data_IF_586176848233
#
_entry.id   IF_586176848233
#
_cell.length_a   1.000
_cell.length_b   1.000
_cell.length_c   1.000
_cell.angle_alpha   90.00
_cell.angle_beta   90.00
_cell.angle_gamma   90.00
#
_symmetry.space_group_name_H-M   'P 1'
#
loop_
_entity.id
_entity.type
_entity.pdbx_description
1 polymer ?
#
# COMPACT_ATOMS: atom_id res chain seq x y z
N UNK A 1 33.24 3.08 -2.03
CA UNK A 1 32.32 4.42 -1.46
C UNK A 1 30.88 3.96 -0.25
N UNK A 2 31.13 4.79 0.88
CA UNK A 2 30.49 4.40 2.28
C UNK A 2 29.24 3.72 1.89
N UNK A 3 29.49 2.95 3.16
CA UNK A 3 28.08 2.15 3.44
C UNK A 3 27.44 3.14 3.97
N UNK A 4 25.62 3.48 3.72
CA UNK A 4 24.59 3.80 3.69
C UNK A 4 24.07 3.10 5.13
N UNK A 5 24.56 2.72 6.16
CA UNK A 5 24.22 2.48 7.26
C UNK A 5 22.12 2.99 7.55
N UNK A 6 21.53 1.61 6.90
CA UNK A 6 20.43 1.45 7.34
C UNK A 6 20.02 0.71 8.47
N UNK A 7 19.68 1.39 9.97
CA UNK A 7 19.79 0.96 10.71
C UNK A 7 18.11 0.33 10.54
N UNK A 8 17.65 -1.14 10.95
CA UNK A 8 16.62 -1.58 10.54
C UNK A 8 15.08 -0.74 10.74
N UNK A 9 14.25 -0.50 9.71
CA UNK A 9 13.45 0.81 10.28
C UNK A 9 12.03 -0.22 11.01
N UNK A 10 11.79 0.83 12.15
CA UNK A 10 10.90 0.56 12.65
C UNK A 10 9.43 1.43 12.83
N UNK A 11 8.58 0.69 13.14
CA UNK A 11 7.32 1.28 12.85
C UNK A 11 7.31 3.45 13.11
N UNK A 12 8.17 3.69 13.77
CA UNK A 12 8.02 4.61 14.38
C UNK A 12 9.43 5.50 13.05
N UNK A 13 9.62 5.03 12.12
CA UNK A 13 10.97 5.47 11.19
C UNK A 13 9.80 5.54 10.02
N UNK A 14 8.50 4.89 9.67
CA UNK A 14 7.30 4.38 9.05
C UNK A 14 6.41 5.74 9.20
N UNK A 15 6.04 5.79 10.31
CA UNK A 15 5.13 7.09 11.02
C UNK A 15 6.05 8.26 10.63
N UNK A 16 7.10 8.65 10.52
CA UNK A 16 7.82 10.16 10.20
C UNK A 16 8.25 10.16 8.78
N UNK A 17 8.12 8.78 7.91
CA UNK A 17 8.49 8.82 7.03
C UNK A 17 6.96 9.02 6.29
N UNK A 18 6.16 8.78 6.31
CA UNK A 18 4.47 8.91 6.41
C UNK A 18 4.41 10.27 6.46
N UNK A 19 4.57 11.07 7.47
CA UNK A 19 4.17 12.17 7.80
C UNK A 19 5.18 13.51 7.06
N UNK A 20 6.58 13.06 6.94
CA UNK A 20 7.08 14.43 5.79
C UNK A 20 6.48 13.52 4.44
N UNK A 21 6.33 12.33 3.66
CA UNK A 21 5.09 12.05 2.76
C UNK A 21 4.38 13.53 2.35
N UNK A 22 3.22 13.22 3.90
CA UNK A 22 1.96 14.11 3.92
C UNK A 22 2.22 15.55 3.34
N UNK A 23 3.45 16.29 3.86
CA UNK A 23 3.95 17.68 4.00
C UNK A 23 4.02 17.96 2.68
N UNK A 24 4.98 16.93 2.31
CA UNK A 24 5.56 17.29 0.42
C UNK A 24 4.18 17.19 -0.64
N UNK A 25 3.37 15.96 -0.48
CA UNK A 25 2.76 15.52 -1.29
C UNK A 25 1.80 16.56 -1.57
N UNK A 26 0.77 17.33 -0.38
CA UNK A 26 0.20 17.86 0.16
C UNK A 26 0.93 19.75 -0.82
N UNK A 27 1.64 19.88 -0.54
CA UNK A 27 2.52 21.01 -0.97
C UNK A 27 2.56 20.98 -2.55
N UNK A 28 2.52 19.78 -3.69
CA UNK A 28 2.74 19.45 -4.61
C UNK A 28 1.40 19.15 -5.11
N UNK A 29 0.11 18.79 -4.52
CA UNK A 29 -0.88 18.99 -4.75
C UNK A 29 -1.75 20.06 -4.84
N UNK A 30 -1.50 21.05 -3.81
CA UNK A 30 -1.88 22.59 -3.78
C UNK A 30 -1.56 23.17 -4.96
N UNK A 31 0.15 22.89 -5.16
CA UNK A 31 0.71 23.24 -6.59
C UNK A 31 0.22 22.87 -7.00
N UNK A 32 -0.22 21.68 -7.80
CA UNK A 32 -0.46 21.60 -9.18
C UNK A 32 -2.23 21.90 -9.22
N UNK A 33 -3.01 22.16 -8.48
CA UNK A 33 -4.64 22.48 -8.39
C UNK A 33 -4.24 24.44 -8.66
N UNK A 34 -3.22 24.94 -8.00
CA UNK A 34 -3.28 26.42 -8.69
C UNK A 34 -2.43 26.69 -9.59
N UNK A 35 -1.46 25.83 -10.47
CA UNK A 35 -1.14 25.84 -11.44
C UNK A 35 -2.27 25.54 -12.64
N UNK A 36 -3.22 24.47 -12.35
CA UNK A 36 -4.29 24.56 -13.28
C UNK A 36 -5.15 25.69 -13.48
N UNK A 37 -5.88 25.92 -12.43
CA UNK A 37 -6.33 27.25 -12.68
C UNK A 37 -5.64 28.79 -12.92
N UNK A 38 -4.55 28.52 -13.20
CA UNK A 38 -4.10 29.66 -13.82
C UNK A 38 -3.55 29.38 -15.59
N UNK A 39 -3.48 27.88 -15.36
CA UNK A 39 -2.96 27.69 -16.98
C UNK A 39 -4.10 26.92 -17.94
N UNK A 40 -5.37 26.31 -17.23
CA UNK A 40 -6.06 25.24 -17.72
C UNK A 40 -6.06 24.00 -18.19
N UNK A 41 -4.37 23.68 -18.02
CA UNK A 41 -3.55 22.53 -18.49
C UNK A 41 -4.56 21.28 -17.53
N UNK A 42 -4.99 20.24 -18.53
CA UNK A 42 -5.39 19.16 -17.76
C UNK A 42 -4.11 18.24 -17.22
N UNK A 43 -3.04 18.60 -17.59
CA UNK A 43 -1.60 18.02 -17.39
C UNK A 43 -1.59 18.30 -15.83
N UNK A 44 -1.48 19.47 -15.04
CA UNK A 44 -1.34 19.80 -14.24
C UNK A 44 -2.78 20.02 -12.90
N UNK A 45 -3.76 20.13 -13.76
CA UNK A 45 -4.68 18.73 -12.68
C UNK A 45 -4.81 17.75 -12.35
N UNK A 46 -4.46 16.59 -13.67
CA UNK A 46 -3.67 15.46 -13.21
C UNK A 46 -2.41 15.12 -12.19
N UNK A 47 -1.67 16.01 -12.27
CA UNK A 47 -0.57 16.07 -11.36
C UNK A 47 -0.88 16.69 -9.80
N UNK A 48 -1.98 17.17 -10.25
CA UNK A 48 -2.53 18.13 -8.61
C UNK A 48 -3.52 16.79 -7.41
N UNK A 49 -4.04 15.79 -8.53
CA UNK A 49 -4.72 14.80 -8.34
C UNK A 49 -4.34 13.47 -7.87
N UNK A 50 -3.10 13.42 -8.89
CA UNK A 50 -2.66 12.48 -8.05
C UNK A 50 -1.39 12.47 -6.76
N UNK A 51 -0.78 13.91 -6.73
CA UNK A 51 -0.37 14.02 -5.57
C UNK A 51 -1.24 14.26 -3.97
N UNK A 52 -2.36 14.58 -4.61
CA UNK A 52 -3.99 14.81 -3.26
C UNK A 52 -4.08 12.96 -3.34
N UNK A 53 -3.80 11.79 -3.94
CA UNK A 53 -3.97 10.76 -3.28
C UNK A 53 -2.64 10.10 -2.72
N UNK A 54 -1.20 10.54 -2.91
CA UNK A 54 -0.37 10.29 -2.51
C UNK A 54 -0.51 10.84 -1.52
N UNK A 55 -1.23 11.75 -1.06
CA UNK A 55 -1.45 12.62 0.68
C UNK A 55 -2.51 12.12 1.21
N UNK A 56 -3.49 11.31 0.83
CA UNK A 56 -4.62 10.72 1.23
C UNK A 56 -4.07 9.45 1.29
N UNK A 57 -3.20 8.57 0.76
CA UNK A 57 -2.68 7.48 0.92
C UNK A 57 -1.96 7.64 2.28
N UNK A 58 -0.94 8.79 2.24
CA UNK A 58 0.11 8.73 3.40
C UNK A 58 -0.45 9.04 4.60
N UNK A 59 -1.57 9.79 4.66
CA UNK A 59 -2.43 10.30 5.90
C UNK A 59 -3.31 8.55 6.18
N UNK A 60 -3.77 8.06 5.66
CA UNK A 60 -3.76 6.67 6.16
C UNK A 60 -2.75 5.53 6.88
N UNK A 61 -1.58 5.53 6.13
CA UNK A 61 -0.68 4.99 6.93
C UNK A 61 -0.04 5.39 7.97
N UNK A 62 -0.22 6.76 8.01
CA UNK A 62 0.16 7.83 9.61
C UNK A 62 -0.96 7.31 10.58
N UNK A 63 -1.91 7.32 10.38
CA UNK A 63 -3.38 6.55 10.74
C UNK A 63 -2.90 5.21 11.67
N UNK A 64 -2.60 4.58 10.57
CA UNK A 64 -2.24 3.26 11.02
C UNK A 64 -0.90 2.54 11.57
N UNK A 65 0.42 3.64 11.41
CA UNK A 65 1.11 3.47 12.01
C UNK A 65 0.86 4.29 13.47
N UNK A 66 0.03 5.36 13.68
CA UNK A 66 -0.45 5.48 15.38
C UNK A 66 -0.47 5.08 16.37
N UNK A 67 0.39 4.11 16.68
CA UNK A 67 0.02 3.26 18.01
C UNK A 67 -0.32 4.55 19.11
N UNK A 68 -0.74 3.92 20.13
CA UNK A 68 -1.35 4.04 21.34
C UNK A 68 -0.82 2.77 22.24
N UNK A 69 0.82 3.26 23.00
CA UNK A 69 1.46 1.82 23.25
C UNK A 69 0.50 0.41 24.15
N UNK A 70 1.34 -0.42 23.24
CA UNK A 70 0.79 -1.99 23.94
C UNK A 70 1.29 -3.01 23.25
N UNK A 71 1.90 -3.64 23.92
CA UNK A 71 2.47 -5.09 24.20
C UNK A 71 2.04 -6.06 24.32
N UNK A 72 0.82 -6.43 23.96
CA UNK A 72 -0.07 -7.73 24.47
C UNK A 72 -0.65 -8.41 22.95
N UNK A 73 -1.03 -9.65 22.86
CA UNK A 73 -1.49 -10.19 21.99
C UNK A 73 -2.52 -9.61 21.10
N UNK A 74 -3.13 -8.80 22.00
CA UNK A 74 -4.83 -8.49 22.01
C UNK A 74 -4.58 -6.88 20.87
N UNK A 75 -3.13 -6.38 21.16
CA UNK A 75 -2.74 -5.64 20.26
C UNK A 75 -2.51 -5.52 19.10
N UNK A 76 -1.64 -6.75 18.79
CA UNK A 76 -1.26 -7.27 17.77
C UNK A 76 -2.46 -7.69 16.64
N UNK A 77 -3.87 -8.18 17.56
CA UNK A 77 -4.66 -8.59 16.75
C UNK A 77 -5.31 -7.41 16.18
N UNK A 78 -5.16 -6.28 17.14
CA UNK A 78 -6.02 -5.14 16.28
C UNK A 78 -4.88 -4.27 15.20
N UNK A 79 -3.61 -4.54 15.67
CA UNK A 79 -2.65 -3.61 14.61
C UNK A 79 -2.81 -4.20 13.47
N UNK A 80 -3.59 -5.66 12.65
CA UNK A 80 -3.79 -6.51 12.01
C UNK A 80 -5.33 -6.17 10.91
N UNK A 81 -5.93 -5.57 12.03
CA UNK A 81 -7.39 -5.34 11.60
C UNK A 81 -7.59 -3.64 10.68
N UNK A 82 -6.27 -3.00 11.50
CA UNK A 82 -6.39 -1.49 11.00
C UNK A 82 -5.15 -1.72 9.95
N UNK A 83 -4.45 -2.38 9.59
CA UNK A 83 -3.46 -2.78 8.44
C UNK A 83 -4.65 -3.77 7.36
N UNK A 84 -5.50 -4.21 7.33
CA UNK A 84 -6.31 -4.48 6.32
C UNK A 84 -7.40 -3.33 5.97
N UNK A 85 -7.58 -2.52 7.21
CA UNK A 85 -8.67 -1.24 6.54
C UNK A 85 -7.60 0.03 6.10
N UNK A 86 -6.67 -0.06 6.31
CA UNK A 86 -5.56 1.09 5.59
C UNK A 86 -4.98 0.62 4.70
N UNK A 87 -5.09 -0.44 4.12
CA UNK A 87 -4.85 -1.46 3.03
C UNK A 87 -5.72 -1.11 1.79
N UNK A 88 -6.88 -1.45 2.69
CA UNK A 88 -8.11 -1.32 1.80
C UNK A 88 -9.09 0.38 1.13
N UNK A 89 -8.69 1.30 2.05
CA UNK A 89 -9.12 2.61 1.92
C UNK A 89 -7.98 2.88 0.73
N UNK A 90 -6.83 3.05 0.88
CA UNK A 90 -5.46 3.30 0.16
C UNK A 90 -6.36 2.23 -1.31
N UNK A 91 -6.80 1.28 -1.56
CA UNK A 91 -7.43 0.77 -3.01
C UNK A 91 -8.41 1.52 -3.67
N UNK A 92 -9.31 1.92 -2.60
CA UNK A 92 -10.68 2.71 -2.90
C UNK A 92 -9.68 3.79 -3.66
N UNK A 93 -8.85 4.41 -2.87
CA UNK A 93 -8.52 6.03 -3.55
C UNK A 93 -7.87 5.53 -4.92
N UNK A 94 -7.19 4.98 -4.81
CA UNK A 94 -6.52 4.37 -5.85
C UNK A 94 -7.43 3.92 -7.30
N UNK A 95 -8.01 2.97 -7.50
CA UNK A 95 -9.55 2.66 -7.93
C UNK A 95 -9.99 4.56 -8.87
N UNK A 96 -10.28 5.18 -7.48
CA UNK A 96 -10.77 5.97 -7.79
C UNK A 96 -10.04 7.38 -8.77
N UNK A 97 -8.99 7.58 -8.81
CA UNK A 97 -7.73 7.82 -9.45
C UNK A 97 -7.81 7.43 -10.59
N UNK A 98 -8.09 6.58 -10.32
CA UNK A 98 -7.61 5.47 -11.96
C UNK A 98 -8.39 5.78 -12.83
N UNK A 99 -9.92 6.02 -12.23
CA UNK A 99 -10.78 6.24 -13.35
C UNK A 99 -10.73 7.74 -13.97
N UNK A 100 -10.64 8.70 -12.65
CA UNK A 100 -10.24 10.01 -13.00
C UNK A 100 -9.19 10.41 -13.71
N UNK A 101 -8.20 9.91 -13.71
CA UNK A 101 -6.73 10.20 -14.78
C UNK A 101 -7.04 9.59 -16.39
N UNK A 102 -7.91 8.59 -16.13
CA UNK A 102 -8.26 7.90 -17.52
C UNK A 102 -8.91 8.93 -18.28
N UNK A 103 -10.44 9.19 -17.79
CA UNK A 103 -11.23 10.16 -18.28
C UNK A 103 -10.39 11.35 -18.42
N UNK A 104 -9.18 12.11 -17.86
CA UNK A 104 -8.65 13.57 -17.99
C UNK A 104 -7.64 13.02 -19.56
N UNK A 105 -6.64 11.88 -19.35
CA UNK A 105 -6.18 11.51 -20.44
C UNK A 105 -7.02 11.37 -21.77
N UNK A 106 -8.35 10.47 -21.65
CA UNK A 106 -9.18 10.65 -22.88
C UNK A 106 -9.67 11.95 -23.48
N UNK A 107 -9.93 12.58 -22.44
CA UNK A 107 -10.19 14.22 -22.48
C UNK A 107 -8.80 15.47 -23.52
N UNK A 108 -7.46 14.82 -22.83
CA UNK A 108 -6.71 15.83 -23.36
C UNK A 108 -6.44 14.89 -24.66
N UNK A 109 -6.67 13.36 -25.34
CA UNK A 109 -6.46 13.25 -26.67
C UNK A 109 -7.36 14.37 -27.53
N UNK A 110 -8.35 14.43 -27.19
CA UNK A 110 -9.23 15.22 -27.97
C UNK A 110 -9.08 16.66 -28.22
N UNK A 111 -8.61 17.20 -27.22
CA UNK A 111 -7.66 18.84 -27.07
C UNK A 111 -6.91 19.26 -27.97
N UNK A 112 -5.96 18.36 -28.32
CA UNK A 112 -4.57 18.40 -29.10
C UNK A 112 -3.09 18.93 -28.54
N UNK A 113 -2.42 19.51 -29.17
CA UNK A 113 -1.36 20.42 -29.09
C UNK A 113 -1.71 21.14 -28.18
N UNK A 114 -1.61 21.10 -25.90
CA UNK A 114 -1.60 22.13 -25.39
C UNK A 114 -0.27 23.17 -25.39
N UNK A 115 -0.22 24.81 -25.27
CA UNK A 115 0.61 25.54 -25.68
C UNK A 115 0.98 25.58 -24.11
N UNK A 116 2.65 24.86 -23.97
CA UNK A 116 2.91 24.94 -22.93
C UNK A 116 3.69 26.50 -22.45
N UNK A 117 2.90 26.91 -21.99
CA UNK A 117 3.21 28.68 -21.26
C UNK A 117 4.35 28.44 -20.07
N UNK A 118 5.54 28.64 -20.62
CA UNK A 118 6.84 28.87 -19.59
C UNK A 118 6.99 27.58 -19.37
N UNK A 119 7.67 26.38 -20.36
CA UNK A 119 8.33 25.17 -20.73
C UNK A 119 9.41 24.88 -19.46
N UNK A 120 10.62 26.13 -19.54
CA UNK A 120 11.21 26.60 -18.08
C UNK A 120 10.62 25.23 -16.70
N UNK A 121 9.78 26.08 -16.42
CA UNK A 121 9.15 26.44 -15.39
C UNK A 121 8.77 24.79 -14.70
N UNK A 122 8.14 24.54 -15.91
CA UNK A 122 7.56 22.92 -16.16
C UNK A 122 8.70 22.17 -15.72
N UNK A 123 9.49 22.20 -16.22
CA UNK A 123 11.09 21.19 -16.67
C UNK A 123 11.32 21.25 -15.15
N UNK A 124 11.98 22.20 -14.58
CA UNK A 124 12.29 22.74 -13.10
C UNK A 124 11.53 22.16 -12.13
N UNK A 125 10.33 22.38 -12.32
CA UNK A 125 8.87 21.66 -10.97
C UNK A 125 9.08 20.21 -11.69
N UNK A 126 9.02 19.18 -12.67
CA UNK A 126 9.20 18.25 -12.88
C UNK A 126 10.59 17.58 -12.48
N UNK A 127 11.66 18.16 -12.80
CA UNK A 127 12.79 17.46 -12.41
C UNK A 127 13.14 17.40 -10.80
N UNK A 128 12.69 18.11 -10.02
CA UNK A 128 12.41 18.54 -8.88
C UNK A 128 11.08 17.12 -8.16
N UNK A 129 10.51 17.70 -8.88
CA UNK A 129 9.30 16.36 -8.34
C UNK A 129 9.72 14.66 -8.37
N UNK A 130 10.48 14.40 -9.50
CA UNK A 130 11.05 13.23 -9.71
C UNK A 130 12.15 12.51 -9.41
N UNK A 131 12.88 13.76 -8.73
CA UNK A 131 13.78 13.08 -7.53
C UNK A 131 13.30 13.02 -6.28
N UNK A 132 12.39 14.07 -5.67
CA UNK A 132 11.63 14.23 -4.38
C UNK A 132 10.80 12.66 -4.65
N UNK A 133 10.20 12.68 -5.56
CA UNK A 133 9.21 11.05 -5.34
C UNK A 133 9.77 10.52 -5.73
N UNK A 134 10.80 10.21 -6.63
CA UNK A 134 11.12 8.79 -6.68
C UNK A 134 12.47 8.59 -5.71
N UNK A 135 12.74 9.15 -5.20
CA UNK A 135 13.54 8.91 -3.60
C UNK A 135 12.62 8.23 -2.52
N UNK A 136 11.53 8.98 -2.46
CA UNK A 136 10.42 8.37 -1.25
C UNK A 136 9.52 7.18 -1.57
N UNK A 137 9.72 6.92 -3.07
CA UNK A 137 9.51 6.21 -3.65
C UNK A 137 10.29 5.01 -3.43
N UNK A 138 11.49 4.99 -3.25
CA UNK A 138 12.48 3.96 -2.86
C UNK A 138 12.52 3.48 -1.57
N UNK A 139 12.01 4.49 -0.69
CA UNK A 139 12.18 4.39 0.28
C UNK A 139 10.93 4.17 1.33
N UNK A 140 10.06 3.90 0.60
CA UNK A 140 8.34 3.14 0.76
C UNK A 140 8.52 2.31 0.42
N UNK A 141 9.02 1.78 -0.69
CA UNK A 141 9.00 0.34 -0.80
C UNK A 141 9.88 -0.32 -0.13
N UNK A 142 10.82 0.10 0.84
CA UNK A 142 11.94 -0.56 1.19
C UNK A 142 11.29 -0.75 2.89
N UNK A 143 10.57 -0.04 3.52
CA UNK A 143 10.15 -0.28 4.38
C UNK A 143 8.61 -1.10 4.61
N UNK A 144 8.10 -0.57 3.29
CA UNK A 144 6.73 -1.85 3.21
C UNK A 144 7.22 -2.88 3.60
N UNK A 145 8.50 -3.81 2.75
CA UNK A 145 8.82 -5.21 2.84
C UNK A 145 9.51 -5.47 4.16
N UNK A 146 10.08 -4.22 4.87
CA UNK A 146 10.86 -4.63 5.73
C UNK A 146 9.40 -4.72 7.38
N UNK A 147 9.33 -4.18 6.98
CA UNK A 147 7.61 -4.47 8.15
C UNK A 147 6.28 -5.16 7.80
N UNK A 148 6.75 -5.25 6.84
CA UNK A 148 5.86 -6.74 6.00
C UNK A 148 4.02 -6.12 5.47
N UNK A 149 4.34 -4.64 5.44
CA UNK A 149 3.14 -3.85 5.47
C UNK A 149 2.29 -3.53 3.92
N UNK A 150 1.09 -4.25 4.03
CA UNK A 150 0.33 -4.05 2.89
C UNK A 150 -0.29 -2.80 2.31
N UNK A 151 -0.45 -1.86 3.67
CA UNK A 151 -0.85 -0.49 3.34
C UNK A 151 0.12 0.31 3.09
N UNK A 152 1.46 0.09 3.49
CA UNK A 152 2.63 0.82 3.18
C UNK A 152 3.13 0.44 1.01
N UNK A 153 3.10 -0.59 1.31
CA UNK A 153 3.57 -0.96 -0.21
C UNK A 153 2.47 -0.41 -1.11
N UNK A 154 1.31 -0.15 -0.71
CA UNK A 154 0.04 0.84 -1.17
C UNK A 154 0.65 2.07 -2.31
N UNK A 155 0.54 2.82 -0.51
CA UNK A 155 0.90 4.07 -0.37
C UNK A 155 2.50 4.29 -1.17
N UNK A 156 3.28 3.51 -1.50
CA UNK A 156 4.84 2.95 -2.19
C UNK A 156 3.98 3.42 -3.67
N UNK A 157 3.52 2.18 -3.92
CA UNK A 157 2.86 2.08 -5.02
C UNK A 157 2.47 3.63 -5.79
N UNK A 158 1.57 4.84 -4.79
CA UNK A 158 0.80 6.05 -5.10
C UNK A 158 1.83 6.90 -5.61
N UNK A 159 3.09 7.43 -4.60
CA UNK A 159 4.41 7.74 -5.12
C UNK A 159 5.09 7.44 -5.91
N UNK A 160 5.23 6.10 -6.57
CA UNK A 160 5.53 5.62 -7.76
C UNK A 160 4.90 5.93 -8.76
N UNK A 161 3.77 5.92 -9.01
CA UNK A 161 2.60 6.28 -9.67
C UNK A 161 2.90 8.10 -10.50
N UNK A 162 2.70 8.92 -9.03
CA UNK A 162 3.67 10.18 -8.91
C UNK A 162 5.05 10.83 -10.04
N UNK A 163 5.84 9.26 -9.62
CA UNK A 163 7.46 9.37 -9.67
C UNK A 163 7.22 9.34 -11.33
N UNK A 164 6.59 8.31 -12.10
CA UNK A 164 6.43 7.97 -13.65
C UNK A 164 5.45 9.23 -14.35
N UNK A 165 4.74 9.80 -13.67
CA UNK A 165 3.84 10.93 -14.11
C UNK A 165 4.78 12.15 -14.55
N UNK A 166 5.49 12.26 -13.40
CA UNK A 166 6.45 13.64 -13.03
C UNK A 166 7.73 13.46 -13.94
N UNK A 167 7.75 11.97 -14.39
CA UNK A 167 8.60 11.72 -15.09
C UNK A 167 8.36 11.69 -16.70
N UNK A 168 7.19 11.07 -17.11
CA UNK A 168 6.39 11.78 -18.04
C UNK A 168 6.64 13.22 -18.60
N UNK A 169 5.74 14.35 -17.50
CA UNK A 169 6.49 15.33 -17.62
C UNK A 169 7.56 16.08 -18.00
N UNK A 170 8.93 15.17 -17.42
CA UNK A 170 10.05 15.67 -17.99
C UNK A 170 10.16 15.49 -19.40
N UNK A 171 10.46 13.96 -19.81
CA UNK A 171 10.75 13.81 -20.52
C UNK A 171 9.92 13.98 -21.56
N UNK A 172 7.99 14.63 -22.01
CA UNK A 172 7.62 14.97 -22.96
C UNK A 172 8.33 16.73 -23.22
N UNK A 173 8.75 17.44 -22.12
CA UNK A 173 8.96 18.83 -21.99
C UNK A 173 10.28 18.88 -22.93
N UNK A 174 11.11 17.71 -22.69
CA UNK A 174 12.97 17.56 -23.67
C UNK A 174 12.31 17.78 -24.72
N UNK A 175 11.36 16.60 -25.37
CA UNK A 175 11.14 16.37 -26.79
C UNK A 175 10.28 17.16 -27.67
N UNK A 176 9.70 18.34 -26.83
CA UNK A 176 8.75 19.15 -26.99
C UNK A 176 9.81 20.43 -27.40
N UNK A 177 10.99 20.59 -26.70
CA UNK A 177 12.20 21.47 -27.08
C UNK A 177 13.25 20.46 -28.68
N UNK A 178 13.00 20.23 -28.89
CA UNK A 178 14.03 19.19 -29.97
C UNK A 178 12.57 19.40 -31.20
N UNK A 179 11.58 18.10 -31.20
CA UNK A 179 10.91 18.32 -31.78
C UNK A 179 9.27 18.71 -31.74
N UNK A 180 8.41 19.22 -32.18
CA UNK A 180 7.12 19.42 -31.86
C UNK A 180 5.68 18.68 -32.00
N UNK A 181 6.20 17.40 -32.64
CA UNK A 181 4.64 16.50 -32.65
C UNK A 181 4.67 15.58 -31.48
N UNK A 182 5.26 15.42 -30.58
CA UNK A 182 5.24 14.65 -29.64
C UNK A 182 4.32 14.42 -28.50
N UNK A 183 3.11 15.21 -28.75
CA UNK A 183 1.76 15.69 -27.90
C UNK A 183 0.99 14.33 -27.46
N UNK A 184 1.06 13.54 -27.76
CA UNK A 184 0.29 12.18 -27.88
C UNK A 184 1.03 11.75 -26.31
N UNK A 185 2.04 11.59 -26.43
CA UNK A 185 2.97 11.16 -25.11
C UNK A 185 2.38 10.96 -23.67
N UNK A 186 2.58 12.23 -23.17
CA UNK A 186 2.13 12.49 -21.83
C UNK A 186 0.27 11.90 -21.78
N UNK A 187 -0.70 12.26 -22.53
CA UNK A 187 -1.99 11.29 -22.33
C UNK A 187 -2.04 9.76 -22.17
N UNK A 188 -1.12 9.30 -23.10
CA UNK A 188 -0.65 7.98 -23.16
C UNK A 188 -0.56 7.47 -21.90
N UNK A 189 0.76 8.16 -21.71
CA UNK A 189 1.98 7.08 -20.21
C UNK A 189 0.78 7.88 -19.40
N UNK A 190 -0.13 8.74 -19.07
CA UNK A 190 -1.05 9.17 -17.86
C UNK A 190 -2.74 7.83 -18.28
N UNK A 191 -2.61 7.52 -18.97
CA UNK A 191 -3.64 6.27 -19.56
C UNK A 191 -3.11 5.22 -18.99
N UNK A 192 -1.92 5.16 -18.95
CA UNK A 192 -1.30 3.97 -18.92
C UNK A 192 -1.49 3.81 -16.93
N UNK A 193 -0.68 4.66 -16.54
CA UNK A 193 -0.58 4.86 -14.98
C UNK A 193 -2.22 4.85 -14.78
N UNK A 194 -3.21 5.71 -15.06
CA UNK A 194 -4.59 4.86 -14.44
C UNK A 194 -5.53 4.09 -15.16
N UNK A 195 -4.80 3.53 -15.57
CA UNK A 195 -5.10 2.20 -16.06
C UNK A 195 -4.61 0.75 -14.83
N UNK A 196 -3.33 0.84 -14.36
CA UNK A 196 -2.93 0.55 -13.53
C UNK A 196 -2.93 0.36 -12.43
N UNK A 197 -3.54 2.04 -11.83
CA UNK A 197 -3.90 2.29 -10.74
C UNK A 197 -5.28 1.37 -10.38
N UNK A 198 -6.21 1.68 -11.33
CA UNK A 198 -7.40 1.35 -11.06
C UNK A 198 -7.62 -0.46 -11.13
N UNK A 199 -6.75 -0.87 -12.00
CA UNK A 199 -6.62 -2.46 -11.93
C UNK A 199 -6.15 -2.89 -10.34
N UNK A 200 -4.99 -2.01 -9.81
CA UNK A 200 -4.60 -2.50 -8.90
C UNK A 200 -5.75 -2.17 -7.79
N UNK A 201 -6.23 -0.93 -7.89
CA UNK A 201 -7.04 -0.74 -6.58
C UNK A 201 -8.18 -1.75 -6.88
N UNK A 202 -8.75 -2.15 -7.80
CA UNK A 202 -9.92 -3.19 -7.60
C UNK A 202 -9.59 -4.62 -7.45
N UNK A 203 -8.23 -5.21 -8.05
CA UNK A 203 -7.66 -6.18 -8.06
C UNK A 203 -7.79 -6.47 -6.09
N UNK A 204 -6.89 -5.39 -5.70
CA UNK A 204 -7.39 -5.86 -4.31
C UNK A 204 -8.49 -5.31 -3.63
N UNK A 205 -9.26 -4.81 -4.02
CA UNK A 205 -10.82 -4.75 -3.16
C UNK A 205 -11.47 -6.28 -3.71
N UNK A 206 -11.58 -6.55 -4.62
CA UNK A 206 -11.65 -7.82 -5.53
C UNK A 206 -10.80 -9.24 -4.59
N UNK A 207 -10.33 -9.43 -4.13
CA UNK A 207 -9.58 -10.02 -2.77
C UNK A 207 -10.15 -9.75 -1.89
N UNK A 208 -10.44 -8.79 -1.34
CA UNK A 208 -10.71 -8.30 -0.02
C UNK A 208 -12.30 -9.05 0.33
N UNK A 209 -12.93 -8.76 -0.76
CA UNK A 209 -14.70 -9.05 -1.15
C UNK A 209 -14.62 -9.94 -1.11
N UNK A 210 -14.38 -10.79 -2.01
CA UNK A 210 -13.98 -12.07 -2.75
C UNK A 210 -13.51 -13.81 -2.05
N UNK A 211 -12.52 -13.18 -2.10
CA UNK A 211 -11.53 -14.12 -1.21
C UNK A 211 -11.83 -14.29 0.27
N UNK A 212 -11.74 -12.63 0.95
CA UNK A 212 -11.67 -12.88 2.68
C UNK A 212 -13.05 -12.30 2.73
N UNK A 213 -14.59 -12.42 2.23
CA UNK A 213 -15.39 -12.28 2.30
C UNK A 213 -15.77 -10.78 3.25
N UNK A 214 -14.91 -10.00 3.57
CA UNK A 214 -14.67 -8.80 4.22
C UNK A 214 -16.53 -7.77 3.81
N UNK A 215 -16.73 -7.74 5.09
CA UNK A 215 -18.18 -6.84 4.78
C UNK A 215 -17.34 -5.20 4.19
N UNK A 216 -16.79 -5.34 3.46
CA UNK A 216 -16.63 -3.71 2.77
C UNK A 216 -17.48 -2.79 2.41
N UNK A 217 -18.33 -3.06 2.34
CA UNK A 217 -20.04 -1.81 2.08
C UNK A 217 -20.69 -1.48 2.80
N UNK A 218 -20.12 -2.26 4.13
CA UNK A 218 -20.62 -1.94 6.06
C UNK A 218 -20.03 -0.84 6.41
N UNK A 219 -20.41 0.45 6.76
CA UNK A 219 -19.88 1.34 7.70
C UNK A 219 -19.77 1.16 8.99
N UNK A 220 -20.20 0.49 9.59
CA UNK A 220 -20.08 0.00 11.04
C UNK A 220 -18.81 -0.77 10.92
N UNK A 221 -18.68 -1.42 10.43
CA UNK A 221 -17.08 -2.26 10.03
C UNK A 221 -16.01 -1.33 9.75
N UNK A 222 -15.92 -0.08 9.16
CA UNK A 222 -15.02 1.33 9.16
C UNK A 222 -15.15 1.35 10.21
N UNK A 223 -15.98 2.02 11.43
CA UNK A 223 -16.22 2.67 12.28
C UNK A 223 -16.04 1.65 13.45
N UNK A 224 -15.74 0.23 13.61
CA UNK A 224 -15.55 -0.29 14.85
C UNK A 224 -14.01 -0.54 15.26
N UNK A 225 -13.72 0.61 16.09
CA UNK A 225 -11.97 1.02 16.41
C UNK A 225 -11.60 -0.41 16.99
N UNK A 226 -12.36 -1.01 17.76
CA UNK A 226 -11.64 -2.39 18.68
C UNK A 226 -12.71 -3.36 18.52
N UNK A 227 -12.51 -4.35 18.16
CA UNK A 227 -13.26 -5.96 18.18
C UNK A 227 -14.63 -5.90 19.47
N UNK A 228 -15.57 -5.37 18.75
CA UNK A 228 -17.29 -5.44 19.35
C UNK A 228 -17.32 -6.76 19.87
N UNK A 229 -16.62 -8.23 19.56
CA UNK A 229 -17.05 -9.04 19.91
C UNK A 229 -18.35 -10.08 18.90
N UNK A 230 -18.04 -9.04 17.54
CA UNK A 230 -18.71 -9.50 16.07
C UNK A 230 -18.03 -10.53 15.14
N UNK A 231 -18.37 -11.26 14.81
CA UNK A 231 -18.33 -11.97 13.97
C UNK A 231 -17.50 -11.46 12.48
N UNK A 232 -16.62 -11.46 12.43
CA UNK A 232 -16.56 -10.35 10.71
C UNK A 232 -16.24 -10.70 9.46
N UNK A 233 -17.32 -11.95 9.47
CA UNK A 233 -18.27 -12.91 8.09
C UNK A 233 -19.69 -12.15 8.00
N UNK A 234 -20.44 -12.31 9.47
CA UNK A 234 -21.58 -12.53 9.50
C UNK A 234 -22.08 -11.57 10.06
N UNK A 235 -21.38 -10.81 11.44
CA UNK A 235 -21.37 -9.39 12.52
C UNK A 235 -22.51 -9.66 13.07
N UNK A 236 -22.48 -10.99 13.86
CA UNK A 236 -23.52 -11.51 15.08
C UNK A 236 -22.40 -11.24 16.26
N UNK A 237 -22.88 -10.96 16.99
CA UNK A 237 -21.93 -10.71 18.72
C UNK A 237 -22.10 -12.54 18.62
N UNK A 238 -20.81 -12.64 18.93
CA UNK A 238 -19.52 -13.54 19.40
C UNK A 238 -20.20 -13.78 20.79
N UNK A 239 -20.19 -15.52 21.57
CA UNK A 239 -20.45 -15.77 22.58
C UNK A 239 -19.37 -15.96 23.16
N UNK A 240 -19.30 -15.49 24.27
CA UNK A 240 -17.88 -15.99 25.12
C UNK A 240 -16.97 -17.08 25.15
N UNK A 241 -17.43 -18.19 24.56
CA UNK A 241 -17.54 -19.29 24.23
C UNK A 241 -16.86 -19.48 22.95
N UNK A 242 -17.43 -19.07 21.95
CA UNK A 242 -17.12 -18.76 20.55
C UNK A 242 -15.47 -17.59 20.46
N UNK A 243 -16.04 -16.40 21.14
CA UNK A 243 -14.40 -15.34 21.43
C UNK A 243 -13.43 -16.32 21.98
N UNK A 244 -13.67 -17.11 22.75
CA UNK A 244 -12.30 -18.45 22.94
C UNK A 244 -11.69 -19.28 22.11
N UNK A 245 -12.76 -20.00 21.31
CA UNK A 245 -12.18 -20.98 20.38
C UNK A 245 -11.86 -19.77 19.21
N UNK A 246 -12.12 -18.64 19.31
CA UNK A 246 -11.86 -18.22 17.47
C UNK A 246 -10.17 -17.68 18.06
N UNK A 247 -10.38 -16.99 19.45
CA UNK A 247 -8.98 -16.98 19.86
C UNK A 247 -7.60 -18.26 19.87
N UNK A 248 -8.01 -19.59 20.03
CA UNK A 248 -7.22 -20.59 20.09
C UNK A 248 -6.80 -21.01 18.59
N UNK A 249 -8.26 -20.87 17.99
CA UNK A 249 -7.90 -21.35 16.24
C UNK A 249 -6.89 -20.53 15.62
N UNK A 250 -6.82 -19.01 16.02
CA UNK A 250 -5.90 -18.04 15.65
C UNK A 250 -4.54 -18.13 15.99
N UNK A 251 -4.92 -18.68 17.43
CA UNK A 251 -3.16 -19.15 17.95
C UNK A 251 -2.19 -20.23 17.61
N UNK A 252 -3.09 -21.23 17.15
CA UNK A 252 -3.07 -22.64 16.52
C UNK A 252 -2.83 -21.81 14.84
N UNK A 253 -3.21 -21.23 14.07
CA UNK A 253 -2.92 -20.73 12.86
C UNK A 253 -1.62 -20.50 13.07
N UNK A 254 -0.95 -19.14 13.98
CA UNK A 254 -0.07 -18.40 14.40
C UNK A 254 1.36 -19.78 14.84
N UNK A 255 0.71 -20.98 15.59
CA UNK A 255 1.92 -21.89 15.80
C UNK A 255 1.80 -22.58 14.27
N UNK A 256 1.95 -22.18 13.18
CA UNK A 256 2.25 -23.30 11.63
C UNK A 256 2.38 -24.67 12.22
N UNK A 257 2.17 -25.51 11.32
CA UNK A 257 2.17 -27.27 11.75
C UNK A 257 3.35 -27.68 12.41
N UNK A 258 3.70 -27.84 13.96
CA UNK A 258 4.73 -27.87 13.84
C UNK A 258 4.66 -30.08 13.86
N UNK A 259 5.70 -30.20 13.26
CA UNK A 259 5.57 -31.53 13.15
C UNK A 259 5.84 -32.61 14.00
N UNK A 260 4.63 -33.39 14.58
CA UNK A 260 4.89 -34.22 15.42
C UNK A 260 3.91 -35.46 14.91
N UNK A 261 4.76 -36.42 14.01
CA UNK A 261 4.78 -37.49 13.92
C UNK A 261 6.01 -38.25 13.43
N UNK A 262 6.21 -39.95 14.30
CA UNK A 262 7.36 -40.42 14.55
C UNK A 262 8.81 -40.45 15.40
N UNK A 263 7.87 -41.07 16.64
CA UNK A 263 9.22 -42.03 17.15
C UNK A 263 8.34 -42.47 18.47
N UNK A 264 7.53 -43.65 18.62
CA UNK A 264 6.97 -44.27 19.59
C UNK A 264 7.07 -45.66 18.88
N UNK A 265 8.02 -46.28 18.65
CA UNK A 265 8.17 -47.90 18.61
C UNK A 265 9.71 -48.45 19.19
N UNK A 266 9.43 -48.74 20.58
CA UNK A 266 10.31 -49.79 20.99
C UNK A 266 9.38 -49.79 22.29
N UNK A 267 8.74 -50.47 22.86
CA UNK A 267 8.46 -51.14 23.58
C UNK A 267 7.28 -52.40 23.25
N UNK A 268 7.81 -53.73 22.52
CA UNK A 268 6.96 -54.68 22.64
C UNK A 268 8.17 -55.75 22.08
N UNK A 269 8.79 -56.54 22.72
CA UNK A 269 9.34 -57.72 22.44
C UNK A 269 9.36 -58.53 23.91
N UNK A 270 8.09 -59.17 24.10
CA UNK A 270 8.10 -60.26 25.23
C UNK A 270 8.66 -61.41 25.02
N UNK A 271 9.56 -61.41 26.42
CA UNK A 271 9.64 -62.80 26.59
C UNK A 271 10.28 -64.43 25.70
N UNK A 272 10.82 -64.76 26.37
CA UNK A 272 11.52 -65.91 25.94
C UNK A 272 12.48 -66.54 27.34
N UNK A 273 12.32 -66.59 27.98
CA UNK A 273 13.24 -68.30 29.32
C UNK A 273 13.93 -69.11 27.61
N UNK A 274 15.05 -69.27 28.86
CA UNK A 274 15.75 -70.12 30.23
C UNK A 274 17.24 -69.98 29.96
N UNK A 275 18.22 -71.31 30.66
CA UNK A 275 18.77 -70.64 31.33
C UNK A 275 20.22 -70.89 31.17
N UNK A 276 21.58 -70.80 31.77
CA UNK A 276 22.87 -71.37 32.05
C UNK A 276 24.26 -71.80 31.44
N UNK A 277 24.87 -70.98 31.04
CA UNK A 277 26.22 -71.57 31.85
C UNK A 277 27.42 -71.09 31.79
N UNK A 278 28.16 -70.74 32.85
CA UNK A 278 29.62 -70.54 32.71
C UNK A 278 30.69 -70.96 32.22
N UNK A 279 32.06 -70.21 32.18
CA UNK A 279 33.46 -70.68 32.11
C UNK A 279 33.89 -69.60 31.48
N UNK A 280 34.79 -68.94 32.38
CA UNK A 280 36.57 -68.10 31.96
C UNK A 280 36.65 -67.12 30.68
#
# INVERSE_FOLDING_TARGET
MGCICWTEPNSTHAFVLSVFSVIVTACAGIGGCVAYGVTGSSLMLCYGLENLVDFLSSVVVCWRFFSPGGTTSAHEADLRKREKRASLAISFILALLGIGVIVASIEDFTHGEETMANLRRIILTAVFSVIVFGTMTAIKFHYAKMLQSASMQKDAICSLLGTILSGSLFINSLIIMEESEAWWLDPLIALGCGTAALLIGLRSIYRAYVIQGIPVCNPKWWLTSQGDGTDEFTGRELTPEERGEFAEEKESEMVGPSGNGETNANNEERAGEEPESEIV
#
